data_IF_737737301675
#
_entry.id   IF_737737301675
#
_cell.length_a   1.000
_cell.length_b   1.000
_cell.length_c   1.000
_cell.angle_alpha   90.00
_cell.angle_beta   90.00
_cell.angle_gamma   90.00
#
_symmetry.space_group_name_H-M   'P 1'
#
loop_
_entity.id
_entity.type
_entity.pdbx_description
1 polymer ?
#
# COMPACT_ATOMS: atom_id res chain seq x y z
N UNK A 1 75.80 -7.59 50.41
CA UNK A 1 74.42 -8.01 50.13
C UNK A 1 73.75 -7.08 49.43
N UNK A 2 73.36 -7.00 48.49
CA UNK A 2 72.32 -6.52 48.03
C UNK A 2 71.87 -7.17 46.94
N UNK A 3 70.23 -7.38 46.56
CA UNK A 3 69.77 -8.09 45.53
C UNK A 3 69.04 -6.53 45.10
N UNK A 4 68.87 -6.35 43.54
CA UNK A 4 67.89 -6.02 43.08
C UNK A 4 67.25 -6.62 41.55
N UNK A 5 66.23 -6.99 41.64
CA UNK A 5 65.30 -7.60 40.57
C UNK A 5 64.35 -6.52 40.14
N UNK A 6 63.79 -6.49 39.44
CA UNK A 6 62.31 -6.03 38.84
C UNK A 6 62.89 -5.77 37.25
N UNK A 7 62.06 -5.33 36.38
CA UNK A 7 60.64 -6.45 35.46
C UNK A 7 60.45 -6.28 34.05
N UNK A 8 60.65 -7.54 33.67
CA UNK A 8 59.82 -7.01 32.18
C UNK A 8 58.84 -6.59 31.88
N UNK A 9 58.19 -5.47 31.74
CA UNK A 9 56.65 -5.31 31.50
C UNK A 9 56.51 -5.93 29.69
N UNK A 10 55.37 -6.75 29.12
CA UNK A 10 55.26 -7.49 28.30
C UNK A 10 53.88 -6.67 27.83
N UNK A 11 53.76 -6.09 26.91
CA UNK A 11 52.77 -5.19 26.37
C UNK A 11 51.82 -6.21 25.27
N UNK A 12 51.04 -6.85 25.83
CA UNK A 12 49.88 -7.88 24.55
C UNK A 12 48.74 -7.09 24.08
N UNK A 13 50.04 -6.27 22.99
CA UNK A 13 48.67 -5.55 21.62
C UNK A 13 47.15 -6.54 21.11
N UNK A 14 46.12 -6.63 21.75
CA UNK A 14 44.96 -7.23 21.69
C UNK A 14 44.49 -6.85 19.91
N UNK A 15 45.30 -7.29 18.69
CA UNK A 15 44.08 -6.88 17.31
C UNK A 15 42.80 -7.11 17.44
N UNK A 16 42.08 -6.17 17.18
CA UNK A 16 40.56 -6.35 17.70
C UNK A 16 40.12 -6.31 16.11
N UNK A 17 40.09 -7.82 15.84
CA UNK A 17 39.38 -7.83 14.25
C UNK A 17 37.79 -7.44 14.42
N UNK A 18 37.46 -6.36 13.87
CA UNK A 18 36.06 -6.13 13.71
C UNK A 18 35.47 -5.93 12.42
N UNK A 19 35.52 -7.89 12.57
CA UNK A 19 34.36 -8.21 11.55
C UNK A 19 33.15 -7.21 11.40
N UNK A 20 33.43 -5.96 10.40
CA UNK A 20 31.86 -5.69 10.51
C UNK A 20 30.99 -6.88 9.40
N UNK A 21 29.78 -7.26 10.02
CA UNK A 21 29.47 -8.08 8.97
C UNK A 21 28.55 -7.63 8.26
N UNK A 22 28.67 -7.80 6.78
CA UNK A 22 27.50 -6.78 5.85
C UNK A 22 26.21 -7.06 6.31
N UNK A 23 25.89 -6.16 7.11
CA UNK A 23 24.32 -5.98 7.06
C UNK A 23 23.93 -5.99 5.31
N UNK A 24 23.12 -6.88 5.68
CA UNK A 24 22.16 -7.26 4.18
C UNK A 24 21.43 -6.12 4.17
N UNK A 25 21.85 -5.07 3.35
CA UNK A 25 20.94 -4.56 2.82
C UNK A 25 19.98 -4.87 1.63
N UNK A 26 19.25 -5.81 2.54
CA UNK A 26 18.01 -6.80 1.75
C UNK A 26 17.57 -5.70 0.42
N UNK A 27 17.77 -6.54 -0.66
CA UNK A 27 17.06 -5.91 -1.57
C UNK A 27 15.62 -5.66 -1.50
N UNK A 28 15.00 -4.68 -1.34
CA UNK A 28 13.82 -4.22 -1.15
C UNK A 28 13.22 -4.49 -2.42
N UNK A 29 12.43 -6.01 -2.49
CA UNK A 29 11.75 -6.26 -3.49
C UNK A 29 10.32 -5.74 -4.20
N UNK A 30 10.08 -7.08 -4.92
CA UNK A 30 8.61 -6.23 -5.88
C UNK A 30 7.51 -6.77 -4.81
N UNK A 31 6.44 -6.18 -4.36
CA UNK A 31 5.79 -6.62 -3.86
C UNK A 31 3.98 -6.63 -4.09
N UNK A 32 3.16 -7.24 -3.86
CA UNK A 32 2.00 -7.13 -4.52
C UNK A 32 1.26 -5.85 -3.17
N UNK A 33 0.49 -4.93 -4.30
CA UNK A 33 -0.07 -4.08 -2.75
C UNK A 33 -1.42 -3.61 -2.92
N UNK A 34 -1.96 -5.14 -4.09
CA UNK A 34 -3.66 -5.17 -4.06
C UNK A 34 -4.25 -5.71 -5.72
N UNK A 35 -5.18 -5.90 -5.67
CA UNK A 35 -5.92 -6.39 -6.70
C UNK A 35 -7.19 -5.59 -7.00
N UNK A 36 -7.32 -5.78 -8.49
CA UNK A 36 -8.53 -4.95 -8.89
C UNK A 36 -9.42 -5.79 -10.24
N UNK A 37 -10.63 -5.85 -10.75
CA UNK A 37 -11.77 -6.15 -11.67
C UNK A 37 -11.52 -4.95 -12.51
N UNK A 38 -11.29 -5.20 -13.62
CA UNK A 38 -11.25 -4.21 -14.97
C UNK A 38 -12.30 -5.28 -16.11
N UNK A 39 -12.30 -4.27 -16.84
CA UNK A 39 -13.44 -5.13 -17.72
C UNK A 39 -12.19 -4.69 -18.87
N UNK A 40 -12.27 -6.08 -20.04
CA UNK A 40 -11.51 -6.03 -21.20
C UNK A 40 -10.11 -4.92 -21.67
N UNK A 41 -11.53 -3.78 -21.84
CA UNK A 41 -10.67 -2.68 -22.52
C UNK A 41 -9.64 -2.06 -21.83
N UNK A 42 -10.12 -2.04 -20.41
CA UNK A 42 -9.00 -0.85 -19.68
C UNK A 42 -8.52 -2.34 -19.03
N UNK A 43 -8.26 -3.13 -18.53
CA UNK A 43 -7.54 -4.46 -18.36
C UNK A 43 -6.22 -4.38 -19.37
N UNK A 44 -6.49 -4.39 -20.85
CA UNK A 44 -5.78 -4.54 -22.11
C UNK A 44 -4.90 -3.36 -22.15
N UNK A 45 -5.66 -1.85 -21.92
CA UNK A 45 -4.83 -1.13 -21.69
C UNK A 45 -3.85 -1.03 -20.25
N UNK A 46 -4.10 -1.19 -19.50
CA UNK A 46 -3.22 -1.44 -18.07
C UNK A 46 -2.46 -2.26 -18.37
N UNK A 47 -2.23 -3.18 -19.30
CA UNK A 47 -1.12 -3.77 -20.19
C UNK A 47 0.25 -3.82 -20.64
N UNK A 48 -0.73 -2.66 -21.44
CA UNK A 48 -0.19 -1.67 -22.68
C UNK A 48 0.71 -0.38 -22.00
N UNK A 49 0.33 0.14 -21.03
CA UNK A 49 0.28 1.65 -20.61
C UNK A 49 0.38 1.70 -19.42
N UNK A 50 0.53 1.08 -18.18
CA UNK A 50 0.38 0.67 -16.95
C UNK A 50 -0.53 1.10 -16.61
N UNK A 51 -0.11 1.72 -14.95
CA UNK A 51 -1.51 2.12 -13.78
C UNK A 51 -1.84 3.15 -14.58
N UNK A 52 -3.28 3.47 -14.32
CA UNK A 52 -3.36 5.36 -14.62
C UNK A 52 -5.36 5.41 -14.11
N UNK A 53 -4.97 6.45 -13.42
CA UNK A 53 -6.58 6.97 -13.53
C UNK A 53 -7.09 7.68 -14.58
N UNK A 54 -8.24 7.34 -15.29
CA UNK A 54 -9.35 7.53 -15.78
C UNK A 54 -9.83 8.86 -15.56
N UNK A 55 -9.67 9.97 -16.04
CA UNK A 55 -10.72 11.17 -15.28
C UNK A 55 -12.15 11.10 -15.66
N UNK A 56 -12.26 10.64 -17.15
CA UNK A 56 -13.67 10.52 -17.97
C UNK A 56 -14.21 9.49 -16.96
N UNK A 57 -13.99 8.14 -16.41
CA UNK A 57 -14.63 6.96 -16.00
C UNK A 57 -14.57 7.31 -14.26
N UNK A 58 -15.22 8.34 -13.66
CA UNK A 58 -15.56 8.41 -12.28
C UNK A 58 -16.62 7.00 -11.96
N UNK A 59 -16.19 6.04 -11.35
CA UNK A 59 -16.45 5.06 -10.60
C UNK A 59 -17.83 5.42 -9.54
N UNK A 60 -18.83 4.63 -10.16
CA UNK A 60 -20.05 4.30 -8.64
C UNK A 60 -19.78 4.18 -7.67
N UNK A 61 -19.86 5.11 -6.44
CA UNK A 61 -19.37 4.45 -5.12
C UNK A 61 -17.65 5.20 -4.59
N UNK A 62 -17.19 5.99 -5.34
CA UNK A 62 -16.52 7.07 -5.18
C UNK A 62 -16.02 7.00 -2.86
N UNK A 63 -16.12 6.37 -2.72
CA UNK A 63 -16.35 6.66 -1.26
C UNK A 63 -15.64 7.07 -0.59
N UNK A 64 -14.45 6.73 -0.75
CA UNK A 64 -13.36 7.63 0.00
C UNK A 64 -12.25 8.58 -1.08
N UNK A 65 -13.06 8.63 -2.14
CA UNK A 65 -12.74 9.70 -3.43
C UNK A 65 -12.29 8.66 -4.75
N UNK A 66 -11.59 10.37 -5.32
CA UNK A 66 -11.44 9.71 -6.77
C UNK A 66 -10.03 8.82 -7.13
N UNK A 67 -9.86 7.60 -7.75
CA UNK A 67 -8.83 7.31 -7.99
C UNK A 67 -8.91 6.18 -8.73
N UNK A 68 -7.92 5.22 -8.59
CA UNK A 68 -7.90 3.18 -8.62
C UNK A 68 -8.05 2.73 -7.54
N UNK A 69 -9.45 1.89 -7.20
CA UNK A 69 -9.88 1.52 -5.93
C UNK A 69 -8.97 -0.49 -6.61
N UNK A 70 -8.69 -0.38 -5.36
CA UNK A 70 -8.32 -2.17 -5.34
C UNK A 70 -8.70 -3.12 -4.06
N UNK A 71 -8.32 -4.03 -4.05
CA UNK A 71 -8.87 -5.11 -2.68
C UNK A 71 -7.72 -5.70 -2.31
N UNK A 72 -7.57 -6.03 -1.41
CA UNK A 72 -6.67 -6.95 -0.61
C UNK A 72 -6.71 -8.43 -1.23
N UNK A 73 -7.71 -8.86 -1.77
CA UNK A 73 -7.35 -10.09 -2.39
C UNK A 73 -7.99 -10.00 -3.93
N UNK A 74 -7.78 -10.95 -4.88
CA UNK A 74 -8.48 -11.01 -6.41
C UNK A 74 -10.19 -11.82 -6.34
N UNK A 75 -10.10 -12.20 -5.09
CA UNK A 75 -11.68 -12.86 -4.54
C UNK A 75 -12.52 -11.52 -4.16
N UNK A 76 -12.55 -10.70 -3.56
CA UNK A 76 -13.16 -9.64 -2.53
C UNK A 76 -14.44 -8.84 -3.59
N UNK A 77 -13.69 -8.80 -4.78
CA UNK A 77 -14.87 -8.11 -5.87
C UNK A 77 -15.34 -9.07 -6.85
N UNK A 78 -15.28 -10.48 -6.71
CA UNK A 78 -15.86 -11.43 -7.76
C UNK A 78 -17.45 -11.18 -7.92
N UNK A 79 -18.09 -11.00 -6.70
CA UNK A 79 -19.23 -10.40 -6.45
C UNK A 79 -19.98 -9.56 -7.20
N UNK A 80 -19.40 -8.47 -7.55
CA UNK A 80 -19.02 -6.97 -7.74
C UNK A 80 -19.48 -6.74 -9.50
N UNK A 81 -18.03 -7.79 -9.66
CA UNK A 81 -17.84 -7.21 -11.30
C UNK A 81 -18.52 -8.07 -12.28
N UNK A 82 -18.14 -7.61 -13.16
CA UNK A 82 -18.93 -8.45 -14.46
C UNK A 82 -18.17 -9.85 -14.42
N UNK A 83 -18.89 -10.65 -15.03
CA UNK A 83 -18.34 -12.10 -14.93
C UNK A 83 -17.20 -12.64 -16.00
N UNK A 84 -16.99 -11.52 -16.90
CA UNK A 84 -16.16 -11.57 -17.98
C UNK A 84 -14.83 -10.23 -17.72
N UNK A 85 -15.62 -9.49 -16.27
CA UNK A 85 -13.80 -8.84 -16.22
C UNK A 85 -12.65 -9.55 -15.70
N UNK A 86 -11.69 -8.83 -16.03
CA UNK A 86 -10.32 -9.50 -15.72
C UNK A 86 -9.25 -9.28 -14.52
N UNK A 87 -8.59 -10.20 -14.03
CA UNK A 87 -7.63 -9.80 -12.86
C UNK A 87 -6.81 -9.24 -12.68
N UNK A 88 -6.56 -8.15 -12.68
CA UNK A 88 -5.05 -7.28 -12.33
C UNK A 88 -4.65 -7.14 -11.10
N UNK A 89 -3.18 -7.54 -10.61
CA UNK A 89 -2.80 -7.97 -10.11
C UNK A 89 -1.56 -6.18 -9.97
N UNK A 90 -1.24 -5.48 -8.73
CA UNK A 90 -1.03 -3.86 -8.57
C UNK A 90 0.05 -4.43 -7.81
N UNK A 91 1.59 -4.20 -8.58
CA UNK A 91 2.80 -4.18 -7.21
C UNK A 91 3.34 -3.17 -7.14
N UNK A 92 4.12 -2.98 -5.89
CA UNK A 92 5.67 -1.86 -5.94
C UNK A 92 6.56 -2.40 -6.04
N UNK A 93 7.75 -1.89 -6.12
CA UNK A 93 8.86 -1.82 -4.99
C UNK A 93 8.92 -1.48 -3.34
N UNK A 94 9.16 -2.34 -2.86
CA UNK A 94 8.69 -2.16 -1.07
C UNK A 94 9.12 -0.53 -0.65
N UNK A 95 10.33 -0.41 -1.48
CA UNK A 95 11.03 1.01 -0.41
C UNK A 95 10.16 1.80 -0.63
N UNK A 96 10.13 2.02 -2.15
CA UNK A 96 9.18 3.06 -3.00
C UNK A 96 7.70 3.21 -2.15
N UNK A 97 6.92 1.94 -1.86
CA UNK A 97 5.81 1.83 -1.42
C UNK A 97 6.12 2.47 0.39
N UNK A 98 6.61 1.51 0.87
CA UNK A 98 6.60 1.98 2.27
C UNK A 98 6.78 3.73 2.13
N UNK A 99 7.57 4.44 1.59
CA UNK A 99 7.53 6.03 1.85
C UNK A 99 6.25 6.33 1.70
N UNK A 100 5.41 6.04 0.85
CA UNK A 100 3.86 6.85 0.44
C UNK A 100 3.43 6.92 1.59
N UNK A 101 2.33 7.72 2.25
CA UNK A 101 1.80 7.94 3.40
C UNK A 101 0.24 6.53 2.84
N UNK A 102 0.08 6.41 4.59
CA UNK A 102 -1.17 5.40 4.25
C UNK A 102 -2.16 5.60 5.34
N UNK A 103 -2.99 6.06 4.99
CA UNK A 103 -4.76 6.82 5.78
C UNK A 103 -5.75 5.62 5.48
N UNK A 104 -6.08 5.27 7.10
CA UNK A 104 -7.45 4.84 6.94
C UNK A 104 -8.62 6.09 6.75
N UNK A 105 -9.83 5.73 6.01
CA UNK A 105 -10.82 6.81 6.28
C UNK A 105 -12.09 6.04 6.93
N UNK A 106 -12.43 6.26 8.11
CA UNK A 106 -13.35 5.74 8.55
C UNK A 106 -14.80 6.38 8.37
N UNK A 107 -15.64 5.76 8.14
CA UNK A 107 -17.26 6.21 8.05
C UNK A 107 -17.52 7.42 8.21
N UNK A 108 -17.13 7.52 9.33
CA UNK A 108 -17.34 8.70 10.40
C UNK A 108 -16.56 8.82 11.14
N UNK A 109 -15.42 10.20 11.49
CA UNK A 109 -15.04 10.49 12.45
C UNK A 109 -14.93 10.66 13.84
N UNK A 110 -14.06 11.00 14.27
CA UNK A 110 -14.13 11.34 15.86
C UNK A 110 -15.54 12.29 16.62
N UNK A 111 -15.60 12.96 15.69
CA UNK A 111 -16.93 13.96 15.83
C UNK A 111 -18.36 13.69 15.67
N UNK A 112 -18.63 12.44 14.60
CA UNK A 112 -19.52 11.45 14.16
C UNK A 112 -20.09 12.22 12.60
N UNK A 113 -18.90 12.70 12.19
CA UNK A 113 -19.07 13.43 10.73
C UNK A 113 -19.02 12.74 9.74
N UNK A 114 -19.84 12.30 8.95
CA UNK A 114 -19.47 11.00 7.83
C UNK A 114 -19.14 11.73 7.05
N UNK A 115 -17.63 10.67 6.62
CA UNK A 115 -16.94 11.08 6.05
C UNK A 115 -16.79 10.26 4.20
N UNK A 116 -17.49 8.87 4.21
CA UNK A 116 -17.62 8.47 3.14
C UNK A 116 -18.47 9.04 2.08
N UNK A 117 -18.65 8.97 0.85
CA UNK A 117 -19.80 9.36 -0.14
C UNK A 117 -19.79 10.58 -0.11
N UNK A 118 -18.64 11.52 -0.03
CA UNK A 118 -19.21 13.00 0.13
C UNK A 118 -19.35 13.45 -1.32
N UNK A 119 -20.02 14.40 -1.29
CA UNK A 119 -19.99 15.16 -2.71
C UNK A 119 -18.75 15.42 -3.25
N UNK A 120 -18.01 15.86 -2.88
CA UNK A 120 -16.43 16.70 -2.81
C UNK A 120 -15.87 15.83 -1.68
N UNK A 121 -14.15 15.85 -2.39
CA UNK A 121 -13.32 15.47 -1.30
C UNK A 121 -12.52 16.24 -0.63
N UNK A 122 -13.31 17.42 0.11
CA UNK A 122 -12.34 17.93 1.20
C UNK A 122 -12.68 17.71 2.15
N UNK A 123 -13.45 17.40 2.55
CA UNK A 123 -13.99 16.87 4.15
C UNK A 123 -13.33 15.35 3.98
N UNK A 124 -12.38 14.92 3.56
CA UNK A 124 -11.51 13.31 3.33
C UNK A 124 -10.01 14.35 3.85
N UNK A 125 -10.16 15.00 2.36
CA UNK A 125 -8.66 16.36 2.29
C UNK A 125 -7.81 16.65 3.55
N UNK A 126 -9.21 17.42 4.32
CA UNK A 126 -9.40 17.97 6.14
C UNK A 126 -8.85 17.47 6.86
N UNK A 127 -9.26 16.11 6.77
CA UNK A 127 -9.08 14.94 7.92
C UNK A 127 -7.40 14.34 7.15
N UNK A 128 -6.93 13.60 6.65
CA UNK A 128 -5.81 13.40 5.66
C UNK A 128 -4.75 14.76 6.44
N UNK A 129 -5.15 15.55 6.27
CA UNK A 129 -4.15 16.95 6.30
C UNK A 129 -4.10 16.83 8.35
N UNK A 130 -5.32 16.60 8.87
CA UNK A 130 -5.56 16.59 10.37
C UNK A 130 -4.37 15.76 11.08
N UNK A 131 -3.88 14.49 10.09
CA UNK A 131 -3.07 13.57 10.66
C UNK A 131 -1.44 13.63 10.19
N UNK A 132 -1.46 14.97 9.59
CA UNK A 132 0.12 15.81 9.17
C UNK A 132 0.65 14.87 7.86
N UNK A 133 -0.81 14.72 6.52
CA UNK A 133 -0.48 13.84 5.90
C UNK A 133 -0.97 14.55 4.45
N UNK A 134 -0.45 14.47 3.22
CA UNK A 134 -1.19 14.55 1.83
C UNK A 134 -2.04 14.54 1.14
N UNK A 135 -3.49 14.92 1.37
CA UNK A 135 -4.42 13.97 0.88
C UNK A 135 -3.85 13.79 -1.04
N UNK A 136 -2.91 14.37 -1.72
CA UNK A 136 -2.99 13.78 -2.70
C UNK A 136 -1.52 12.92 -2.84
N UNK A 137 -0.85 12.77 -2.17
CA UNK A 137 -0.05 11.64 -1.93
C UNK A 137 -0.03 10.37 -0.76
N UNK A 138 -1.37 10.34 -0.55
CA UNK A 138 -1.61 9.24 0.17
C UNK A 138 -2.70 8.25 -0.18
N UNK A 139 -1.86 7.30 0.15
CA UNK A 139 -3.03 5.80 -0.04
C UNK A 139 -4.07 6.07 0.51
N UNK A 140 -5.79 5.83 0.13
CA UNK A 140 -6.12 6.06 1.62
C UNK A 140 -7.05 4.40 1.27
N UNK A 141 -7.42 4.28 2.76
CA UNK A 141 -8.00 2.41 2.84
C UNK A 141 -9.34 2.89 3.27
N UNK A 142 -10.22 2.15 3.10
CA UNK A 142 -11.55 1.66 4.12
C UNK A 142 -11.62 0.37 3.98
N UNK A 143 -13.01 0.03 4.74
CA UNK A 143 -13.92 -0.77 5.17
C UNK A 143 -14.89 -0.65 3.64
N UNK A 144 -14.95 -1.88 3.14
CA UNK A 144 -15.90 -2.06 1.94
C UNK A 144 -17.32 -2.40 2.25
N UNK A 145 -18.34 -1.52 2.47
CA UNK A 145 -19.44 -2.20 3.28
C UNK A 145 -20.30 -3.30 2.05
N UNK A 146 -20.47 -4.17 2.55
CA UNK A 146 -21.43 -5.45 1.52
C UNK A 146 -22.30 -5.84 2.59
N UNK A 147 -23.56 -5.12 2.60
CA UNK A 147 -24.48 -5.02 3.19
C UNK A 147 -24.42 -4.74 4.96
N UNK A 148 -24.80 -5.76 5.67
CA UNK A 148 -23.66 -5.94 7.18
C UNK A 148 -22.59 -6.63 7.19
N UNK A 149 -21.76 -6.83 6.12
CA UNK A 149 -20.48 -7.33 6.22
C UNK A 149 -19.43 -5.60 6.67
N UNK A 150 -18.29 -6.32 6.98
CA UNK A 150 -17.41 -5.20 7.81
C UNK A 150 -16.14 -5.49 7.39
N UNK A 151 -16.16 -6.79 7.22
CA UNK A 151 -14.66 -7.64 7.04
C UNK A 151 -13.75 -7.08 5.66
N UNK A 152 -14.51 -6.40 4.88
CA UNK A 152 -13.92 -6.38 3.54
C UNK A 152 -13.09 -5.16 3.64
N UNK A 153 -12.15 -5.20 3.07
CA UNK A 153 -10.95 -3.74 2.92
C UNK A 153 -10.95 -3.32 1.63
N UNK A 154 -10.71 -2.19 0.96
CA UNK A 154 -10.23 -1.65 0.01
C UNK A 154 -9.23 -0.15 0.33
N UNK A 155 -8.57 -0.34 -1.10
CA UNK A 155 -7.58 0.94 -1.06
C UNK A 155 -7.56 1.51 -2.07
N UNK A 156 -7.79 2.89 -2.19
CA UNK A 156 -7.30 4.16 -3.31
C UNK A 156 -6.48 4.41 -3.58
N UNK A 157 -5.38 4.32 -4.66
CA UNK A 157 -4.59 5.10 -5.29
C UNK A 157 -4.87 6.07 -5.87
N UNK A 158 -5.13 7.52 -5.17
CA UNK A 158 -4.90 8.56 -5.80
C UNK A 158 -4.68 8.89 -7.17
N UNK A 159 -5.17 10.11 -7.62
CA UNK A 159 -4.95 10.09 -8.87
C UNK A 159 -3.41 10.12 -9.31
N UNK A 160 -2.67 11.36 -8.83
CA UNK A 160 -1.73 11.64 -8.75
C UNK A 160 0.16 10.22 -8.52
N UNK A 161 -0.84 9.66 -7.51
CA UNK A 161 0.19 8.08 -7.36
C UNK A 161 -0.29 7.01 -8.76
N UNK A 162 -1.41 7.30 -9.36
CA UNK A 162 -2.16 6.46 -10.17
C UNK A 162 -1.22 6.47 -11.61
N UNK A 163 0.65 5.80 -11.16
CA UNK A 163 1.20 5.94 -12.23
C UNK A 163 2.29 5.21 -12.73
N UNK A 164 3.22 4.99 -13.41
CA UNK A 164 4.28 3.60 -13.63
C UNK A 164 5.66 3.99 -12.53
N UNK A 165 5.31 5.27 -12.62
CA UNK A 165 6.51 5.61 -11.56
C UNK A 165 6.46 5.04 -10.08
N UNK A 166 5.25 4.30 -9.23
CA UNK A 166 4.48 4.07 -8.16
C UNK A 166 4.31 2.88 -8.58
N UNK A 167 3.86 2.53 -9.16
CA UNK A 167 3.07 1.17 -9.71
C UNK A 167 3.12 0.47 -11.00
N UNK A 168 3.60 -1.16 -10.89
CA UNK A 168 3.12 -2.02 -12.24
C UNK A 168 1.79 -2.39 -11.69
N UNK A 169 1.39 -2.59 -12.77
CA UNK A 169 -0.13 -3.49 -12.84
C UNK A 169 -0.15 -4.22 -13.81
N UNK A 170 -0.26 -5.99 -14.12
CA UNK A 170 -0.36 -6.38 -14.93
C UNK A 170 -2.19 -7.77 -14.53
N UNK A 171 -2.75 -7.69 -15.71
CA UNK A 171 -4.29 -7.88 -15.97
C UNK A 171 -3.95 -9.50 -16.68
N UNK A 172 -4.97 -9.97 -15.87
CA UNK A 172 -5.08 -12.16 -16.40
C UNK A 172 -6.19 -11.58 -16.66
N UNK A 173 -6.84 -12.48 -17.87
CA UNK A 173 -8.28 -13.16 -18.32
C UNK A 173 -8.64 -13.88 -17.26
N UNK A 174 -8.19 -14.79 -16.67
CA UNK A 174 -8.24 -16.05 -16.32
C UNK A 174 -7.85 -15.77 -14.82
N UNK A 175 -8.64 -16.44 -13.81
CA UNK A 175 -8.15 -15.90 -12.67
C UNK A 175 -7.22 -16.67 -11.90
N UNK A 176 -7.34 -18.07 -12.54
CA UNK A 176 -6.33 -19.03 -12.53
C UNK A 176 -4.43 -18.82 -12.50
N UNK A 177 -4.69 -17.80 -13.18
CA UNK A 177 -3.35 -17.46 -13.84
C UNK A 177 -2.46 -16.00 -12.94
N UNK A 178 -3.77 -15.69 -12.03
CA UNK A 178 -3.27 -15.01 -10.68
C UNK A 178 -2.74 -16.20 -9.37
N UNK A 179 -0.83 -15.58 -9.54
CA UNK A 179 -0.26 -16.45 -8.73
C UNK A 179 -0.23 -15.63 -7.19
N UNK A 180 -0.24 -14.43 -7.14
CA UNK A 180 -0.18 -13.94 -6.04
C UNK A 180 -0.96 -14.40 -4.93
N UNK A 181 -0.64 -14.18 -3.83
CA UNK A 181 -1.65 -14.60 -2.66
C UNK A 181 -2.36 -12.99 -1.83
N UNK A 182 -3.30 -13.17 -0.85
CA UNK A 182 -4.01 -11.87 -0.43
C UNK A 182 -2.91 -11.32 0.23
N UNK A 183 -3.01 -9.68 0.44
CA UNK A 183 -2.21 -8.88 0.98
C UNK A 183 -3.43 -8.50 2.57
N UNK A 184 -2.67 -7.96 3.90
CA UNK A 184 -3.28 -7.74 4.53
C UNK A 184 -2.80 -6.19 4.90
N UNK A 185 -3.61 -5.24 4.43
CA UNK A 185 -3.29 -3.80 4.51
C UNK A 185 -3.38 -2.89 5.57
N UNK A 186 -3.58 -4.09 6.55
CA UNK A 186 -3.05 -3.28 8.27
C UNK A 186 -1.86 -3.62 8.31
N UNK A 187 -1.14 -4.38 7.90
CA UNK A 187 0.22 -5.02 7.66
C UNK A 187 1.43 -3.59 7.93
N UNK A 188 0.84 -2.69 7.23
CA UNK A 188 1.21 -1.18 6.41
C UNK A 188 1.35 -0.22 7.55
N UNK A 189 0.51 -0.69 8.54
CA UNK A 189 0.40 0.64 9.96
C UNK A 189 -0.54 1.59 9.04
N UNK A 190 -1.36 1.70 8.17
CA UNK A 190 -1.84 2.92 7.57
C UNK A 190 -2.61 4.09 8.86
N UNK A 191 -2.03 5.50 9.28
CA UNK A 191 -2.68 6.37 10.38
C UNK A 191 -4.09 6.55 10.25
N UNK A 192 -4.62 6.97 10.85
CA UNK A 192 -6.00 7.56 11.32
C UNK A 192 -7.19 6.68 11.89
N UNK A 193 -7.75 6.43 11.74
CA UNK A 193 -9.10 5.54 12.53
C UNK A 193 -9.32 4.57 11.43
N UNK A 194 -9.44 3.65 11.34
CA UNK A 194 -10.39 2.26 10.33
C UNK A 194 -11.80 2.19 10.84
N UNK A 195 -12.40 3.10 11.70
CA UNK A 195 -14.09 3.20 11.71
C UNK A 195 -14.60 1.76 11.46
N UNK A 196 -15.62 1.86 11.67
CA UNK A 196 -16.59 0.30 11.69
C UNK A 196 -18.13 0.39 10.54
#
# INVERSE_FOLDING_TARGET
MHFSSFTSFLVATLAACSVASPVDVGKRGEITVGFRRADKTQAEKYNKEGLYFDHDHVMWGAQIGKGVYTSPSRDEYEALAAPDAWYCVIKADQAAFDKIPKVWIPEKNQHNQRMWNQKDGKRIDEYIESLHEKPSSSLRFSIMPHGRDRSRQQMLIVPDLADKKHFTIHCYEKKEDVKEGAVHYDSWHPKGEKGN
#
